data_IF_500549908696
#
_entry.id   IF_500549908696
#
_cell.length_a   1.000
_cell.length_b   1.000
_cell.length_c   1.000
_cell.angle_alpha   90.00
_cell.angle_beta   90.00
_cell.angle_gamma   90.00
#
_symmetry.space_group_name_H-M   'P 1'
#
loop_
_entity.id
_entity.type
_entity.pdbx_description
1 polymer ?
#
# COMPACT_ATOMS: atom_id res chain seq x y z
N UNK A 1 4.04 -19.04 -2.82
CA UNK A 1 2.93 -18.86 -1.66
C UNK A 1 2.70 -16.71 -1.76
N UNK A 2 3.69 -16.00 -2.64
CA UNK A 2 3.48 -14.28 -2.59
C UNK A 2 1.87 -14.31 -3.45
N UNK A 3 1.88 -15.14 -4.73
CA UNK A 3 0.49 -14.37 -5.37
C UNK A 3 -0.72 -14.71 -5.03
N UNK A 4 -0.91 -15.61 -3.92
CA UNK A 4 -2.33 -15.73 -3.06
C UNK A 4 -2.77 -14.54 -2.14
N UNK A 5 -1.28 -13.64 -1.45
CA UNK A 5 -1.67 -12.61 -1.01
C UNK A 5 -2.17 -11.34 -1.71
N UNK A 6 -1.66 -11.43 -3.07
CA UNK A 6 -1.81 -9.87 -3.64
C UNK A 6 -3.44 -10.13 -4.41
N UNK A 7 -3.57 -12.00 -4.81
CA UNK A 7 -4.93 -11.78 -5.36
C UNK A 7 -6.27 -11.35 -3.82
N UNK A 8 -5.89 -11.91 -2.75
CA UNK A 8 -6.68 -11.78 -1.22
C UNK A 8 -6.96 -10.31 -1.32
N UNK A 9 -5.40 -9.80 -1.40
CA UNK A 9 -5.63 -8.31 -1.31
C UNK A 9 -6.28 -7.51 -2.19
N UNK A 10 -6.32 -7.51 -3.62
CA UNK A 10 -7.06 -7.32 -4.45
C UNK A 10 -9.27 -7.72 -4.08
N UNK A 11 -8.76 -8.50 -3.63
CA UNK A 11 -10.30 -8.92 -3.68
C UNK A 11 -10.76 -8.12 -2.36
N UNK A 12 -10.19 -7.62 -0.81
CA UNK A 12 -10.50 -6.99 0.11
C UNK A 12 -11.44 -5.64 -1.06
N UNK A 13 -12.44 -5.16 -0.18
CA UNK A 13 -13.49 -4.12 -0.53
C UNK A 13 -12.39 -3.28 0.04
N UNK A 14 -11.38 -2.60 0.06
CA UNK A 14 -10.53 -1.47 0.46
C UNK A 14 -10.80 -0.37 -0.58
N UNK A 15 -11.03 0.71 0.10
CA UNK A 15 -10.99 2.11 -0.44
C UNK A 15 -9.67 2.78 -0.79
N UNK A 16 -9.57 2.87 -2.52
CA UNK A 16 -8.25 3.37 -2.85
C UNK A 16 -7.88 4.98 -2.29
N UNK A 17 -6.98 5.13 -2.18
CA UNK A 17 -6.56 6.59 -1.58
C UNK A 17 -6.20 7.10 -3.00
N UNK A 18 -7.15 8.34 -3.68
CA UNK A 18 -6.59 9.20 -4.57
C UNK A 18 -5.43 10.60 -3.50
N UNK A 19 -5.72 10.33 -2.60
CA UNK A 19 -4.70 11.42 -2.18
C UNK A 19 -5.46 12.86 -1.68
N UNK A 20 -6.81 12.70 -1.76
CA UNK A 20 -8.20 14.06 -1.45
C UNK A 20 -8.61 13.86 0.25
N UNK A 21 -8.22 12.59 0.63
CA UNK A 21 -8.32 12.66 2.21
C UNK A 21 -6.95 12.43 3.10
N UNK A 22 -7.00 13.01 4.82
CA UNK A 22 -5.84 13.24 4.94
C UNK A 22 -4.69 12.18 4.90
N UNK A 23 -3.53 12.51 4.59
CA UNK A 23 -2.41 11.49 3.94
C UNK A 23 -1.74 10.45 5.28
N UNK A 24 -2.00 11.14 6.71
CA UNK A 24 -1.64 10.12 7.64
C UNK A 24 -2.96 9.11 8.15
N UNK A 25 -4.25 9.64 7.80
CA UNK A 25 -4.93 8.43 7.98
C UNK A 25 -5.40 7.18 7.18
N UNK A 26 -4.68 7.37 5.88
CA UNK A 26 -4.24 6.23 4.77
C UNK A 26 -3.21 5.25 5.37
N UNK A 27 -1.87 5.44 5.73
CA UNK A 27 -1.56 4.38 6.02
C UNK A 27 -2.16 3.46 7.56
N UNK A 28 -2.53 4.72 8.30
CA UNK A 28 -3.37 3.64 9.67
C UNK A 28 -4.11 2.66 8.94
N UNK A 29 -5.21 3.24 8.35
CA UNK A 29 -6.47 1.86 7.61
C UNK A 29 -5.75 0.82 6.85
N UNK A 30 -4.64 1.45 6.03
CA UNK A 30 -3.42 0.37 5.08
C UNK A 30 -3.05 -0.56 6.16
N UNK A 31 -2.15 0.02 6.87
CA UNK A 31 -1.65 -0.63 7.51
C UNK A 31 -2.42 -1.68 8.71
N UNK A 32 -3.62 -1.79 9.21
CA UNK A 32 -4.54 -2.22 10.00
C UNK A 32 -5.26 -3.48 9.28
N UNK A 33 -5.52 -3.04 8.06
CA UNK A 33 -5.97 -4.09 6.56
C UNK A 33 -4.83 -5.11 6.56
N UNK A 34 -3.48 -4.47 6.30
CA UNK A 34 -2.36 -5.22 5.64
C UNK A 34 -1.98 -6.32 6.60
N UNK A 35 -1.93 -5.89 7.66
CA UNK A 35 -1.51 -7.07 9.12
C UNK A 35 -2.22 -7.81 9.50
N UNK A 36 -3.32 -8.24 8.47
CA UNK A 36 -4.30 -8.84 8.66
C UNK A 36 -3.85 -9.83 8.00
N UNK A 37 -3.13 -9.67 6.49
CA UNK A 37 -2.26 -10.41 5.70
C UNK A 37 -1.04 -11.24 5.77
N UNK A 38 -0.35 -9.51 5.85
CA UNK A 38 1.34 -10.13 6.37
C UNK A 38 1.96 -8.58 7.46
N UNK A 39 2.59 -9.43 7.91
CA UNK A 39 3.13 -7.83 8.77
C UNK A 39 4.85 -8.22 8.17
N UNK A 40 5.33 -8.41 6.90
CA UNK A 40 6.31 -8.34 5.84
C UNK A 40 6.39 -6.77 5.55
N UNK A 41 7.63 -6.27 6.08
CA UNK A 41 7.61 -4.63 5.21
C UNK A 41 7.71 -5.01 3.57
N UNK A 42 8.18 -5.62 3.35
CA UNK A 42 8.87 -5.78 1.95
C UNK A 42 7.52 -6.49 0.84
N UNK A 43 6.53 -7.46 1.48
CA UNK A 43 5.06 -7.61 1.24
C UNK A 43 4.26 -6.39 1.17
N UNK A 44 4.21 -5.46 2.41
CA UNK A 44 3.38 -4.06 2.51
C UNK A 44 3.76 -3.38 1.42
N UNK A 45 5.41 -2.84 0.92
CA UNK A 45 5.64 -1.88 0.10
C UNK A 45 5.26 -2.89 -1.54
N UNK A 46 5.15 -4.05 -1.81
CA UNK A 46 4.21 -4.50 -2.79
C UNK A 46 3.06 -4.37 -2.88
N UNK A 47 2.34 -4.04 -1.77
CA UNK A 47 1.07 -4.05 -1.61
C UNK A 47 0.42 -2.70 -1.98
N UNK A 48 1.04 -1.73 -0.98
CA UNK A 48 0.60 -0.57 -1.00
C UNK A 48 0.16 0.18 -2.32
N UNK A 49 1.18 0.11 -3.39
CA UNK A 49 0.49 0.84 -4.60
C UNK A 49 -0.61 0.21 -4.75
N UNK A 50 -1.56 -1.02 -4.67
CA UNK A 50 -2.71 -1.20 -5.37
C UNK A 50 -3.68 -0.62 -4.22
N UNK A 51 -3.49 -0.37 -2.86
CA UNK A 51 -4.45 0.80 -1.83
C UNK A 51 -4.24 2.28 -2.65
N UNK A 52 -3.39 2.51 -3.85
CA UNK A 52 -3.75 3.91 -4.19
C UNK A 52 -4.27 4.28 -5.54
N UNK A 53 -5.44 5.09 -5.95
CA UNK A 53 -5.29 5.29 -7.25
C UNK A 53 -5.24 6.91 -7.45
N UNK A 54 -5.36 7.65 -8.97
CA UNK A 54 -4.95 8.68 -8.92
C UNK A 54 -3.63 9.39 -8.73
N UNK A 55 -3.97 10.83 -7.99
CA UNK A 55 -2.70 11.29 -7.56
C UNK A 55 -1.82 10.59 -6.61
N UNK A 56 -2.46 10.01 -5.73
CA UNK A 56 -1.35 9.36 -5.00
C UNK A 56 -0.53 7.77 -5.68
N UNK A 57 -1.39 6.75 -6.79
CA UNK A 57 -0.14 6.31 -7.40
C UNK A 57 0.43 6.71 -7.88
N UNK A 58 0.31 7.90 -8.76
CA UNK A 58 1.04 8.40 -9.75
C UNK A 58 2.30 9.13 -8.96
N UNK A 59 2.32 9.70 -7.82
CA UNK A 59 3.05 10.04 -6.83
C UNK A 59 4.09 8.74 -6.57
N UNK A 60 3.72 7.55 -6.10
CA UNK A 60 4.08 6.67 -5.57
C UNK A 60 5.37 6.22 -6.59
N UNK A 61 4.27 5.78 -7.88
CA UNK A 61 5.19 5.28 -9.12
C UNK A 61 6.56 6.09 -9.81
N UNK A 62 6.13 7.36 -9.09
CA UNK A 62 7.78 8.27 -9.51
C UNK A 62 8.55 8.25 -8.07
N UNK A 63 8.09 7.84 -7.16
CA UNK A 63 9.25 7.22 -5.98
C UNK A 63 10.55 6.54 -6.52
N UNK A 64 11.53 6.89 -6.64
CA UNK A 64 12.60 6.03 -6.96
C UNK A 64 12.85 4.50 -6.87
N UNK A 65 12.42 3.90 -6.93
CA UNK A 65 12.67 2.13 -6.63
C UNK A 65 13.91 1.71 -5.86
N UNK A 66 14.69 2.71 -5.59
CA UNK A 66 15.78 2.42 -4.80
C UNK A 66 15.76 3.04 -3.49
N UNK A 67 15.18 4.10 -3.39
CA UNK A 67 15.10 4.64 -1.86
C UNK A 67 13.94 4.22 -0.97
N UNK A 68 12.76 3.51 -1.00
CA UNK A 68 12.60 2.98 0.01
C UNK A 68 13.23 1.32 0.41
N UNK A 69 13.50 1.66 1.24
CA UNK A 69 13.98 0.16 2.07
C UNK A 69 12.98 -0.44 2.93
N UNK A 70 11.97 0.17 3.73
CA UNK A 70 10.69 0.04 4.46
C UNK A 70 9.57 1.15 3.95
N UNK A 71 8.15 0.27 4.52
CA UNK A 71 7.30 1.30 4.76
C UNK A 71 6.84 2.00 5.24
N UNK A 72 7.92 2.51 6.38
CA UNK A 72 8.16 3.48 7.10
C UNK A 72 8.82 4.32 6.35
N UNK A 73 9.54 4.33 5.24
CA UNK A 73 10.30 5.89 4.86
C UNK A 73 9.05 5.74 3.59
N UNK A 74 7.75 5.69 3.36
CA UNK A 74 6.84 6.01 2.36
C UNK A 74 6.05 7.34 3.17
#
# INVERSE_FOLDING_TARGET
MEATLLDHWKSLPIEKYDGSTDPDEHPNVFLTQATLSTQDDSALCRIFPTSLKGRALSWFTRLSSSSIDSFNEL
#
